data_IF_474470907952
#
_entry.id   IF_474470907952
#
_cell.length_a   1.000
_cell.length_b   1.000
_cell.length_c   1.000
_cell.angle_alpha   90.00
_cell.angle_beta   90.00
_cell.angle_gamma   90.00
#
_symmetry.space_group_name_H-M   'P 1'
#
loop_
_entity.id
_entity.type
_entity.pdbx_description
1 polymer ?
#
# COMPACT_ATOMS: atom_id res chain seq x y z
N UNK A 1 -53.15 58.90 -0.13
CA UNK A 1 -52.54 58.35 -1.29
C UNK A 1 -50.69 58.29 0.30
N UNK A 2 -50.21 57.31 0.10
CA UNK A 2 -50.72 55.85 0.39
C UNK A 2 -50.12 55.32 1.74
N UNK A 3 -50.41 55.13 2.63
CA UNK A 3 -49.61 53.83 3.55
C UNK A 3 -49.39 52.87 3.03
N UNK A 4 -48.16 52.62 1.85
CA UNK A 4 -47.47 51.74 1.33
C UNK A 4 -46.20 51.26 1.45
N UNK A 5 -45.27 51.49 2.57
CA UNK A 5 -43.81 51.66 2.36
C UNK A 5 -43.92 51.08 3.81
N UNK A 6 -44.70 51.09 5.05
CA UNK A 6 -43.89 50.53 6.50
C UNK A 6 -44.30 49.06 6.56
N UNK A 7 -45.41 48.54 5.33
CA UNK A 7 -45.48 47.02 5.53
C UNK A 7 -44.48 45.89 4.80
N UNK A 8 -43.49 46.57 3.90
CA UNK A 8 -42.39 45.49 3.53
C UNK A 8 -41.65 45.37 4.35
N UNK A 9 -40.95 46.16 5.09
CA UNK A 9 -39.82 46.06 6.30
C UNK A 9 -40.30 44.65 7.29
N UNK A 10 -41.33 44.28 7.82
CA UNK A 10 -41.89 43.77 8.88
C UNK A 10 -42.12 42.24 8.35
N UNK A 11 -42.32 42.15 7.01
CA UNK A 11 -42.62 40.66 6.29
C UNK A 11 -41.04 40.31 6.06
N UNK A 12 -40.10 41.17 6.09
CA UNK A 12 -38.82 40.47 5.52
C UNK A 12 -37.83 39.96 6.79
N UNK A 13 -38.20 40.73 8.04
CA UNK A 13 -38.04 40.44 9.19
C UNK A 13 -38.07 38.92 10.00
N UNK A 14 -39.25 38.54 9.56
CA UNK A 14 -40.10 37.78 9.60
C UNK A 14 -40.00 36.28 8.88
N UNK A 15 -39.40 36.32 7.90
CA UNK A 15 -38.90 35.45 6.35
C UNK A 15 -37.40 35.34 7.26
N UNK A 16 -37.13 35.77 7.47
CA UNK A 16 -35.64 35.43 7.61
C UNK A 16 -35.52 35.45 9.06
N UNK A 17 -36.08 35.18 9.72
CA UNK A 17 -36.15 34.26 11.37
C UNK A 17 -37.11 32.85 11.01
N UNK A 18 -37.63 32.93 10.07
CA UNK A 18 -38.19 31.43 9.60
C UNK A 18 -37.40 30.48 9.06
N UNK A 19 -36.46 30.80 8.15
CA UNK A 19 -34.98 30.08 8.08
C UNK A 19 -34.10 29.40 9.01
N UNK A 20 -34.27 30.06 10.02
CA UNK A 20 -33.44 29.81 11.12
C UNK A 20 -33.67 29.06 12.31
N UNK A 21 -34.85 28.23 12.00
CA UNK A 21 -35.93 27.62 13.02
C UNK A 21 -35.72 25.94 12.20
N UNK A 22 -35.13 24.74 12.22
CA UNK A 22 -35.67 23.67 11.90
C UNK A 22 -35.82 23.16 10.40
N UNK A 23 -34.72 22.61 9.36
CA UNK A 23 -34.46 21.29 9.02
C UNK A 23 -33.57 20.62 9.83
N UNK A 24 -34.03 20.76 11.10
CA UNK A 24 -32.61 19.42 12.04
C UNK A 24 -34.21 18.24 11.50
N UNK A 25 -33.09 17.75 10.81
CA UNK A 25 -33.85 16.38 9.64
C UNK A 25 -33.59 15.35 11.68
N UNK A 26 -34.81 14.58 12.27
CA UNK A 26 -34.78 14.18 13.29
C UNK A 26 -33.31 13.53 13.37
N UNK A 27 -32.64 13.65 14.14
CA UNK A 27 -31.35 12.82 14.41
C UNK A 27 -31.92 11.64 14.19
N UNK A 28 -31.28 10.56 13.14
CA UNK A 28 -31.39 9.25 13.20
C UNK A 28 -31.28 8.81 14.44
N UNK A 29 -32.02 7.89 14.83
CA UNK A 29 -32.38 7.94 16.22
C UNK A 29 -30.88 6.98 17.15
N UNK A 30 -30.32 7.98 17.86
CA UNK A 30 -29.07 7.16 18.36
C UNK A 30 -29.14 5.52 18.85
N UNK A 31 -28.40 4.22 17.43
CA UNK A 31 -28.56 3.57 17.63
C UNK A 31 -27.13 2.62 18.46
N UNK A 32 -27.22 2.27 19.83
CA UNK A 32 -26.27 1.70 20.58
C UNK A 32 -25.41 1.14 19.46
N UNK A 33 -24.16 1.24 19.44
CA UNK A 33 -23.01 0.72 18.65
C UNK A 33 -21.99 0.07 19.83
N UNK A 34 -21.92 -1.55 20.33
CA UNK A 34 -21.40 -1.80 21.15
C UNK A 34 -19.48 -1.78 20.48
N UNK A 35 -19.02 -1.47 21.92
CA UNK A 35 -17.36 -1.46 21.56
C UNK A 35 -17.03 0.22 21.49
N UNK A 36 -18.19 0.87 21.20
CA UNK A 36 -18.29 2.58 21.10
C UNK A 36 -18.59 3.35 22.69
N UNK A 37 -17.41 3.67 23.37
CA UNK A 37 -17.25 4.66 24.86
C UNK A 37 -18.22 5.68 24.94
N UNK A 38 -18.33 6.49 24.29
CA UNK A 38 -19.02 7.74 24.24
C UNK A 38 -19.74 7.96 22.60
N UNK A 39 -20.84 8.98 22.92
CA UNK A 39 -21.19 9.40 21.61
C UNK A 39 -20.43 10.31 20.52
N UNK A 40 -20.86 9.64 19.58
CA UNK A 40 -19.65 10.12 18.29
C UNK A 40 -20.86 10.14 17.15
N UNK A 41 -20.75 10.84 16.27
CA UNK A 41 -21.60 11.06 15.42
C UNK A 41 -20.85 11.98 13.89
N UNK A 42 -21.85 11.11 12.93
CA UNK A 42 -20.89 10.91 11.70
C UNK A 42 -22.38 11.54 10.45
N UNK A 43 -21.68 12.75 9.68
CA UNK A 43 -22.63 13.66 8.69
C UNK A 43 -21.69 13.47 7.46
N UNK A 44 -22.38 12.55 6.13
CA UNK A 44 -21.98 13.03 5.24
C UNK A 44 -22.52 14.12 4.32
N UNK A 45 -21.12 14.94 3.52
CA UNK A 45 -22.01 15.91 2.88
C UNK A 45 -22.21 15.60 1.59
N UNK A 46 -22.58 16.96 0.96
CA UNK A 46 -23.57 16.47 -0.41
C UNK A 46 -22.62 15.47 -1.62
N UNK A 47 -20.90 15.45 -1.31
CA UNK A 47 -20.15 14.67 -1.67
C UNK A 47 -19.59 13.44 -1.39
N UNK A 48 -20.80 12.84 -0.75
CA UNK A 48 -20.36 11.96 0.25
C UNK A 48 -19.02 11.17 1.38
N UNK A 49 -18.42 12.73 1.48
CA UNK A 49 -17.28 12.69 2.15
C UNK A 49 -17.96 12.75 4.27
N UNK A 50 -17.47 11.80 4.69
CA UNK A 50 -17.87 11.69 5.96
C UNK A 50 -17.22 12.86 7.15
N UNK A 51 -17.97 13.16 7.65
CA UNK A 51 -17.23 13.74 8.88
C UNK A 51 -17.63 13.09 10.47
N UNK A 52 -16.69 12.67 10.92
CA UNK A 52 -16.46 11.91 12.07
C UNK A 52 -16.43 12.81 13.40
N UNK A 53 -17.30 13.07 14.06
CA UNK A 53 -17.29 13.73 15.24
C UNK A 53 -17.32 12.92 16.86
N UNK A 54 -16.11 12.85 17.58
CA UNK A 54 -16.01 12.03 18.46
C UNK A 54 -15.37 13.00 19.98
N UNK A 55 -15.63 12.41 21.28
CA UNK A 55 -15.29 13.25 22.36
C UNK A 55 -13.55 12.56 23.18
N UNK A 56 -13.44 11.45 21.97
CA UNK A 56 -12.35 10.68 22.00
C UNK A 56 -11.41 10.03 21.10
N UNK A 57 -9.95 10.05 20.76
CA UNK A 57 -9.20 9.63 20.13
C UNK A 57 -10.04 8.04 19.43
N UNK A 58 -9.75 7.16 20.74
CA UNK A 58 -10.12 5.88 20.16
C UNK A 58 -11.87 5.95 19.93
N UNK A 59 -12.71 6.17 20.34
CA UNK A 59 -14.45 6.46 19.10
C UNK A 59 -13.67 6.99 17.83
N UNK A 60 -12.72 7.65 17.98
CA UNK A 60 -12.62 8.51 16.58
C UNK A 60 -11.75 7.24 15.61
N UNK A 61 -10.49 6.46 15.80
CA UNK A 61 -10.41 5.34 15.11
C UNK A 61 -11.29 4.19 14.75
N UNK A 62 -12.47 3.71 15.91
CA UNK A 62 -13.41 3.24 15.62
C UNK A 62 -14.32 3.54 14.87
N UNK A 63 -14.59 5.12 15.15
CA UNK A 63 -15.66 5.25 13.85
C UNK A 63 -15.03 5.57 12.15
N UNK A 64 -13.78 5.51 12.29
CA UNK A 64 -13.26 5.35 10.87
C UNK A 64 -13.36 4.22 10.46
N UNK A 65 -13.35 3.12 11.34
CA UNK A 65 -12.89 2.18 10.97
C UNK A 65 -14.49 1.31 10.23
N UNK A 66 -15.46 1.61 10.92
CA UNK A 66 -16.47 1.40 10.99
C UNK A 66 -17.26 2.11 9.70
N UNK A 67 -17.07 3.47 9.39
CA UNK A 67 -17.30 4.43 8.40
C UNK A 67 -16.69 4.06 7.04
N UNK A 68 -15.11 3.39 7.07
CA UNK A 68 -14.62 2.73 6.08
C UNK A 68 -14.83 1.18 5.80
N UNK A 69 -15.48 0.19 6.50
CA UNK A 69 -16.52 -0.58 6.37
C UNK A 69 -17.51 -0.19 5.51
N UNK A 70 -18.42 0.14 6.19
CA UNK A 70 -19.97 1.05 5.21
C UNK A 70 -19.41 1.38 4.03
N UNK A 71 -18.38 2.37 3.76
CA UNK A 71 -18.14 2.40 2.18
C UNK A 71 -17.08 1.38 1.16
N UNK A 72 -16.24 0.63 1.70
CA UNK A 72 -15.19 0.15 1.46
C UNK A 72 -15.30 -1.46 1.68
N UNK A 73 -15.83 -1.93 2.54
CA UNK A 73 -15.93 -3.31 3.21
C UNK A 73 -14.72 -4.38 2.20
N UNK A 74 -16.02 -4.48 1.19
CA UNK A 74 -15.31 -5.72 0.14
C UNK A 74 -14.01 -5.12 -0.53
N UNK A 75 -13.56 -3.90 -0.68
CA UNK A 75 -12.58 -3.45 -1.26
C UNK A 75 -11.16 -3.78 0.03
N UNK A 76 -11.85 -3.21 1.07
CA UNK A 76 -10.92 -3.69 2.03
C UNK A 76 -10.54 -5.01 2.27
N UNK A 77 -11.73 -5.81 2.34
CA UNK A 77 -11.11 -7.20 2.34
C UNK A 77 -10.49 -7.78 1.10
N UNK A 78 -10.17 -7.72 -0.14
CA UNK A 78 -10.13 -8.10 -1.38
C UNK A 78 -8.50 -7.77 -1.44
N UNK A 79 -7.88 -6.30 -0.88
CA UNK A 79 -6.71 -5.72 -0.79
C UNK A 79 -6.31 -6.29 0.42
N UNK A 80 -6.90 -6.87 1.70
CA UNK A 80 -6.25 -7.20 2.94
C UNK A 80 -5.70 -8.84 2.30
N UNK A 81 -6.59 -9.54 1.52
CA UNK A 81 -6.63 -10.93 1.03
C UNK A 81 -5.41 -11.41 0.41
N UNK A 82 -5.43 -9.92 -0.80
CA UNK A 82 -4.27 -9.98 -1.88
C UNK A 82 -2.66 -9.67 -1.28
N UNK A 83 -2.47 -8.60 -0.73
CA UNK A 83 -1.59 -8.71 0.45
C UNK A 83 -0.89 -9.89 1.54
N UNK A 84 -2.22 -10.56 1.77
CA UNK A 84 -1.98 -11.64 2.73
C UNK A 84 -1.43 -13.09 2.03
N UNK A 85 -2.01 -13.00 0.64
CA UNK A 85 -2.01 -14.26 -0.45
C UNK A 85 -3.22 -15.03 0.23
N UNK A 86 -4.10 -14.43 0.35
CA UNK A 86 -5.36 -15.25 0.39
C UNK A 86 -6.65 -15.17 -0.23
N UNK A 87 -6.10 -14.43 -1.68
CA UNK A 87 -7.02 -13.85 -2.51
C UNK A 87 -7.74 -15.30 -3.12
N UNK A 88 -7.17 -16.08 -3.11
CA UNK A 88 -7.95 -17.73 -3.63
C UNK A 88 -9.24 -17.90 -2.84
N UNK A 89 -8.93 -17.61 -1.49
CA UNK A 89 -10.32 -17.67 -1.01
C UNK A 89 -11.29 -16.72 -0.85
N UNK A 90 -11.26 -15.53 -0.98
CA UNK A 90 -12.61 -14.79 -1.79
C UNK A 90 -12.82 -14.82 -4.00
N UNK A 91 -11.96 -15.27 -4.57
CA UNK A 91 -11.82 -14.95 -6.01
C UNK A 91 -11.88 -16.19 -6.18
N UNK A 92 -11.79 -17.29 -5.78
CA UNK A 92 -11.31 -18.69 -6.38
C UNK A 92 -10.26 -18.98 -7.36
N UNK A 93 -9.77 -19.93 -7.91
CA UNK A 93 -8.84 -20.61 -8.25
C UNK A 93 -7.44 -19.93 -9.09
N UNK A 94 -8.25 -19.10 -9.97
CA UNK A 94 -7.58 -17.86 -11.23
C UNK A 94 -6.55 -16.78 -9.90
N UNK A 95 -6.96 -16.86 -8.73
CA UNK A 95 -5.86 -15.96 -7.85
C UNK A 95 -5.09 -16.91 -7.31
N UNK A 96 -4.66 -17.61 -7.70
CA UNK A 96 -3.92 -18.80 -6.38
C UNK A 96 -2.45 -18.60 -7.32
N UNK A 97 -2.14 -18.29 -8.43
CA UNK A 97 -0.73 -17.85 -8.50
C UNK A 97 -0.43 -16.82 -7.64
N UNK A 98 -1.20 -15.75 -7.70
CA UNK A 98 -1.04 -14.68 -7.13
C UNK A 98 -1.15 -14.89 -5.52
N UNK A 99 -1.34 -15.36 -4.79
CA UNK A 99 -1.43 -15.71 -3.07
C UNK A 99 -0.07 -16.51 -3.17
N UNK A 100 0.67 -17.24 -3.92
CA UNK A 100 1.97 -18.34 -3.66
C UNK A 100 3.05 -17.59 -3.79
N UNK A 101 2.90 -16.48 -4.76
CA UNK A 101 4.09 -15.64 -5.07
C UNK A 101 4.24 -14.28 -3.52
N UNK A 102 2.62 -13.80 -3.63
CA UNK A 102 3.11 -12.97 -2.06
C UNK A 102 3.21 -13.53 -0.98
N UNK A 103 2.85 -14.65 -0.51
CA UNK A 103 3.17 -15.73 0.41
C UNK A 103 4.66 -15.82 0.22
N UNK A 104 4.82 -16.23 -0.59
CA UNK A 104 6.98 -15.98 -0.81
C UNK A 104 7.18 -15.16 -0.07
N UNK A 105 6.80 -14.16 -0.71
CA UNK A 105 7.71 -12.76 -0.53
C UNK A 105 7.22 -12.18 1.46
N UNK A 106 6.26 -12.95 1.79
CA UNK A 106 5.65 -12.79 2.92
C UNK A 106 5.15 -11.44 3.54
N UNK A 107 4.68 -10.46 3.05
CA UNK A 107 4.01 -9.17 3.41
C UNK A 107 3.61 -9.55 4.99
N UNK A 108 2.59 -10.69 4.82
CA UNK A 108 1.61 -10.87 6.20
C UNK A 108 2.62 -11.42 6.96
N UNK A 109 3.56 -12.06 7.48
CA UNK A 109 4.72 -11.98 8.10
C UNK A 109 5.28 -10.95 8.81
N UNK A 110 5.85 -10.02 7.55
CA UNK A 110 6.54 -9.01 8.19
C UNK A 110 5.37 -8.55 8.84
N UNK A 111 4.52 -8.36 8.86
CA UNK A 111 2.94 -7.61 9.23
C UNK A 111 2.82 -8.40 10.74
N UNK A 112 2.86 -8.97 11.03
CA UNK A 112 3.16 -10.17 12.42
C UNK A 112 4.02 -9.82 12.79
N UNK A 113 5.59 -9.53 12.58
CA UNK A 113 6.61 -9.16 13.09
C UNK A 113 6.56 -7.60 13.48
N UNK A 114 5.72 -6.67 12.74
CA UNK A 114 5.63 -5.18 12.96
C UNK A 114 4.70 -5.15 14.24
N UNK A 115 3.35 -6.00 14.07
CA UNK A 115 2.72 -6.07 15.46
C UNK A 115 3.36 -6.45 16.72
N UNK A 116 4.23 -7.65 16.45
CA UNK A 116 4.49 -8.30 17.74
C UNK A 116 5.53 -7.14 18.47
N UNK A 117 6.49 -6.25 18.00
CA UNK A 117 7.14 -5.07 18.24
C UNK A 117 6.54 -3.57 18.18
N UNK A 118 5.27 -3.74 17.64
CA UNK A 118 4.78 -2.47 18.06
C UNK A 118 4.45 -1.81 19.54
N UNK A 119 4.56 -0.40 19.76
CA UNK A 119 3.85 0.36 20.71
C UNK A 119 2.77 0.36 21.24
N UNK A 120 2.70 0.05 22.32
CA UNK A 120 1.10 0.05 23.28
C UNK A 120 0.10 1.31 22.26
N UNK A 121 0.86 2.46 22.13
CA UNK A 121 -0.10 3.35 21.73
C UNK A 121 -0.38 2.87 20.48
N UNK A 122 0.09 2.52 19.26
CA UNK A 122 0.15 2.09 17.89
C UNK A 122 -0.79 0.95 18.01
N UNK A 123 -0.61 0.13 19.07
CA UNK A 123 -1.77 -0.99 18.93
C UNK A 123 -3.08 -0.94 19.81
N UNK A 124 -3.58 -0.22 20.49
CA UNK A 124 -4.39 0.70 20.78
C UNK A 124 -5.37 1.04 19.90
N UNK A 125 -4.92 1.96 19.08
CA UNK A 125 -5.18 2.70 17.50
C UNK A 125 -6.06 1.55 16.98
N UNK A 126 -5.04 0.44 16.21
CA UNK A 126 -5.33 -0.22 15.47
C UNK A 126 -6.33 -1.33 16.25
N UNK A 127 -6.30 -1.91 17.17
CA UNK A 127 -7.75 -2.41 17.95
C UNK A 127 -8.92 -1.79 17.83
N UNK A 128 -9.12 -0.66 17.95
CA UNK A 128 -10.20 0.20 18.09
C UNK A 128 -10.75 0.51 16.83
N UNK A 129 -9.76 0.45 15.63
CA UNK A 129 -10.07 0.39 14.17
C UNK A 129 -10.83 -0.71 13.75
N UNK A 130 -9.90 -1.82 13.86
CA UNK A 130 -10.52 -3.27 14.06
C UNK A 130 -11.79 -3.52 14.52
N UNK A 131 -12.08 -3.06 15.78
CA UNK A 131 -13.24 -3.24 16.26
C UNK A 131 -14.52 -2.71 15.80
N UNK A 132 -14.10 -1.12 15.18
CA UNK A 132 -15.04 -0.15 14.18
C UNK A 132 -15.78 -1.21 13.18
N UNK A 133 -14.51 -1.83 12.06
CA UNK A 133 -14.62 -2.64 11.19
C UNK A 133 -15.82 -3.49 11.46
N UNK A 134 -15.29 -4.36 12.45
CA UNK A 134 -15.99 -5.68 13.09
C UNK A 134 -17.28 -5.40 13.53
N UNK A 135 -17.48 -4.25 14.39
CA UNK A 135 -18.54 -3.88 14.60
C UNK A 135 -20.03 -3.56 13.16
N UNK A 136 -19.26 -3.32 12.08
CA UNK A 136 -19.72 -2.87 11.11
C UNK A 136 -20.26 -4.27 10.05
N UNK A 137 -19.33 -4.99 10.05
CA UNK A 137 -19.38 -6.58 9.42
C UNK A 137 -20.21 -7.43 10.34
N UNK A 138 -20.47 -7.22 11.54
CA UNK A 138 -21.07 -8.04 12.42
C UNK A 138 -22.82 -7.45 12.56
N UNK A 139 -23.31 -5.88 12.17
CA UNK A 139 -24.46 -5.67 12.25
C UNK A 139 -25.12 -5.16 10.84
N UNK A 140 -24.73 -4.81 9.97
CA UNK A 140 -24.96 -4.18 8.51
C UNK A 140 -24.81 -5.65 8.22
N UNK A 141 -26.01 -5.37 7.31
CA UNK A 141 -25.54 -6.28 5.47
C UNK A 141 -24.79 -6.17 5.06
N UNK A 142 -23.98 -7.57 4.47
CA UNK A 142 -23.08 -7.56 3.30
C UNK A 142 -23.13 -7.06 2.00
N UNK A 143 -21.82 -6.52 1.50
CA UNK A 143 -21.97 -6.02 0.18
C UNK A 143 -22.68 -7.47 -0.76
N UNK A 144 -23.00 -6.70 -1.64
CA UNK A 144 -23.67 -7.86 -2.90
C UNK A 144 -22.27 -8.60 -3.55
N UNK A 145 -21.66 -8.02 -3.56
CA UNK A 145 -19.99 -8.87 -4.27
C UNK A 145 -20.09 -10.20 -3.55
N UNK A 146 -19.76 -10.41 -2.11
CA UNK A 146 -20.29 -11.11 -1.33
C UNK A 146 -21.15 -12.24 -1.96
N UNK A 147 -22.62 -12.07 -1.97
CA UNK A 147 -23.82 -13.22 -2.41
C UNK A 147 -22.94 -13.94 -3.64
N UNK A 148 -22.38 -12.89 -4.69
CA UNK A 148 -22.20 -13.46 -5.77
C UNK A 148 -20.56 -14.56 -5.89
N UNK A 149 -20.26 -14.40 -4.74
CA UNK A 149 -18.63 -15.40 -4.62
C UNK A 149 -18.96 -16.47 -3.81
N UNK A 150 -20.61 -16.34 -3.50
CA UNK A 150 -20.93 -17.87 -2.58
C UNK A 150 -20.44 -17.52 -1.65
N UNK A 151 -20.07 -16.45 -0.69
CA UNK A 151 -19.84 -16.10 0.59
C UNK A 151 -20.71 -15.89 1.42
N UNK A 152 -20.88 -16.04 2.57
CA UNK A 152 -21.72 -15.88 3.50
C UNK A 152 -20.63 -15.08 4.74
N UNK A 153 -21.64 -14.31 5.93
CA UNK A 153 -20.93 -13.81 6.54
C UNK A 153 -19.75 -14.51 7.42
N UNK A 154 -20.44 -16.04 7.73
CA UNK A 154 -19.52 -17.50 8.48
C UNK A 154 -18.31 -16.94 8.11
N UNK A 155 -17.75 -16.71 6.27
CA UNK A 155 -16.70 -16.69 5.99
C UNK A 155 -15.83 -16.40 5.95
N UNK A 156 -16.51 -14.54 6.44
CA UNK A 156 -15.71 -13.37 6.41
C UNK A 156 -14.79 -13.67 7.57
N UNK A 157 -13.60 -13.70 7.81
CA UNK A 157 -12.93 -13.19 8.75
C UNK A 157 -12.75 -11.93 9.78
N UNK A 158 -12.91 -11.82 10.88
CA UNK A 158 -13.04 -10.44 11.34
C UNK A 158 -11.68 -10.03 11.12
N UNK A 159 -11.87 -8.41 10.86
CA UNK A 159 -10.57 -7.73 10.73
C UNK A 159 -9.85 -7.63 12.06
N UNK A 160 -8.47 -7.90 11.79
CA UNK A 160 -7.65 -7.78 12.97
C UNK A 160 -6.62 -6.42 12.75
N UNK A 161 -5.90 -5.94 13.75
CA UNK A 161 -4.75 -4.96 13.66
C UNK A 161 -3.68 -5.39 12.42
N UNK A 162 -3.68 -6.56 12.37
CA UNK A 162 -2.86 -6.81 11.58
C UNK A 162 -2.90 -6.84 10.21
N UNK A 163 -4.19 -6.73 9.89
CA UNK A 163 -4.48 -6.64 8.49
C UNK A 163 -4.67 -5.51 7.75
N UNK A 164 -4.90 -4.27 9.13
CA UNK A 164 -4.38 -2.47 9.09
C UNK A 164 -2.55 -2.59 8.51
N UNK A 165 -1.62 -3.69 9.42
CA UNK A 165 -0.67 -3.29 8.89
C UNK A 165 -0.12 -3.59 7.45
N UNK A 166 -0.55 -5.10 7.29
CA UNK A 166 -1.39 -5.53 5.94
C UNK A 166 -1.88 -4.52 5.39
N UNK A 167 -2.51 -3.73 4.92
CA UNK A 167 -3.23 -2.57 3.88
C UNK A 167 -1.72 -1.88 4.19
N UNK A 168 -1.04 -1.35 5.16
CA UNK A 168 0.20 -0.02 5.10
C UNK A 168 1.08 -0.79 4.23
N UNK A 169 1.17 -2.10 4.33
CA UNK A 169 2.50 -2.54 4.08
C UNK A 169 2.59 -3.09 2.26
N UNK A 170 1.07 -3.53 1.85
CA UNK A 170 0.85 -3.32 0.53
C UNK A 170 0.63 -2.28 -0.35
N UNK A 171 0.26 -0.90 0.51
CA UNK A 171 0.50 -0.17 -0.42
C UNK A 171 2.05 0.24 -0.45
N UNK A 172 2.81 0.24 0.37
CA UNK A 172 4.32 0.27 0.20
C UNK A 172 4.58 -0.33 -1.00
N UNK A 173 4.61 -1.72 -0.48
CA UNK A 173 4.99 -2.53 -1.75
C UNK A 173 4.41 -2.12 -2.97
N UNK A 174 3.18 -1.54 -3.18
CA UNK A 174 2.90 -1.51 -4.44
C UNK A 174 3.15 -0.40 -5.29
N UNK A 175 4.17 0.73 -4.48
CA UNK A 175 4.52 2.18 -4.88
C UNK A 175 6.37 1.75 -5.01
N UNK A 176 6.48 0.35 -3.96
CA UNK A 176 8.50 0.69 -4.04
C UNK A 176 8.89 -0.40 -4.14
N UNK A 177 8.21 -1.89 -4.78
CA UNK A 177 8.52 -2.69 -5.54
C UNK A 177 8.80 -3.25 -6.85
N UNK A 178 9.85 -3.09 -7.53
CA UNK A 178 10.02 -3.68 -8.60
C UNK A 178 10.98 -4.79 -8.72
N UNK A 179 10.99 -5.35 -10.02
CA UNK A 179 11.81 -5.95 -10.86
C UNK A 179 12.64 -5.83 -11.66
N UNK A 180 13.01 -4.32 -11.73
CA UNK A 180 14.51 -3.78 -12.80
C UNK A 180 14.98 -4.18 -12.61
N UNK A 181 15.44 -4.81 -11.85
CA UNK A 181 16.98 -5.90 -11.51
C UNK A 181 17.03 -7.07 -12.49
N UNK A 182 15.85 -7.23 -12.60
CA UNK A 182 15.87 -8.33 -13.98
C UNK A 182 16.26 -7.94 -15.26
N UNK A 183 15.45 -6.69 -15.62
CA UNK A 183 15.22 -6.78 -16.72
C UNK A 183 16.34 -5.75 -17.01
N UNK A 184 16.96 -5.29 -15.97
CA UNK A 184 18.25 -4.48 -16.34
C UNK A 184 19.60 -5.34 -16.34
N UNK A 185 19.41 -6.49 -15.94
CA UNK A 185 20.76 -7.61 -16.34
C UNK A 185 20.27 -8.58 -17.54
N UNK A 186 19.19 -8.90 -17.82
CA UNK A 186 18.53 -8.91 -19.02
C UNK A 186 19.08 -8.02 -20.39
N UNK A 187 18.75 -6.93 -20.16
CA UNK A 187 19.53 -5.58 -21.31
C UNK A 187 20.96 -6.05 -20.76
N UNK A 188 21.71 -5.70 -20.08
CA UNK A 188 23.09 -6.01 -19.89
C UNK A 188 23.67 -6.88 -20.86
N UNK A 189 23.27 -8.10 -20.67
CA UNK A 189 23.30 -9.52 -21.35
C UNK A 189 23.49 -9.28 -22.85
N UNK A 190 21.87 -8.50 -22.99
CA UNK A 190 21.75 -8.52 -24.81
C UNK A 190 23.33 -7.63 -25.24
N UNK A 191 23.31 -6.48 -24.57
CA UNK A 191 24.12 -5.58 -25.30
C UNK A 191 25.51 -6.48 -25.00
N UNK A 192 25.83 -7.19 -24.12
CA UNK A 192 27.31 -7.84 -24.57
C UNK A 192 27.30 -9.19 -25.65
N UNK A 193 25.87 -9.65 -25.45
CA UNK A 193 25.89 -10.29 -26.76
C UNK A 193 26.42 -9.42 -28.27
N UNK A 194 25.55 -8.86 -28.17
CA UNK A 194 25.32 -7.72 -29.68
C UNK A 194 26.82 -7.18 -29.74
N UNK A 195 27.22 -6.96 -28.95
CA UNK A 195 28.86 -6.07 -28.94
C UNK A 195 29.90 -7.35 -29.24
N UNK A 196 29.80 -8.42 -28.71
CA UNK A 196 30.61 -9.32 -29.06
C UNK A 196 30.52 -9.76 -30.10
N UNK A 197 29.34 -9.87 -30.88
CA UNK A 197 28.99 -10.40 -32.18
C UNK A 197 29.40 -9.28 -33.14
N UNK A 198 29.07 -7.71 -33.12
CA UNK A 198 29.25 -6.75 -33.95
C UNK A 198 30.57 -6.08 -33.82
N UNK A 199 31.42 -6.38 -32.89
CA UNK A 199 32.97 -6.11 -32.53
C UNK A 199 32.66 -4.24 -31.73
N UNK A 200 31.95 -4.44 -30.60
CA UNK A 200 31.99 -3.44 -29.80
C UNK A 200 31.97 -3.43 -28.06
N UNK A 201 32.27 -2.79 -27.65
CA UNK A 201 31.64 -2.72 -26.19
C UNK A 201 30.64 -2.60 -25.54
N UNK A 202 29.52 -3.93 -25.47
CA UNK A 202 28.49 -3.70 -25.25
C UNK A 202 28.21 -3.49 -23.44
N UNK A 203 28.66 -3.75 -22.86
CA UNK A 203 29.31 -3.23 -21.47
C UNK A 203 29.45 -1.73 -21.52
N UNK A 204 29.99 -1.12 -21.83
CA UNK A 204 30.30 0.14 -21.94
C UNK A 204 29.31 0.94 -22.29
N UNK A 205 28.84 0.72 -23.36
CA UNK A 205 27.33 1.01 -24.22
C UNK A 205 26.56 0.49 -23.21
N UNK A 206 26.22 -0.15 -22.57
CA UNK A 206 24.91 -0.36 -21.24
C UNK A 206 25.42 1.02 -20.34
N UNK A 207 26.94 0.92 -19.57
CA UNK A 207 26.97 1.42 -18.75
C UNK A 207 27.41 3.46 -18.68
N UNK A 208 27.45 3.35 -19.27
CA UNK A 208 28.04 4.90 -20.44
C UNK A 208 27.19 5.45 -20.85
N UNK A 209 26.30 4.94 -21.58
CA UNK A 209 24.94 5.90 -22.21
C UNK A 209 23.54 5.53 -21.94
N UNK A 210 23.28 4.40 -21.63
CA UNK A 210 21.64 3.91 -21.33
C UNK A 210 21.45 4.19 -19.64
N UNK A 211 22.34 3.25 -18.85
CA UNK A 211 22.58 3.45 -17.67
C UNK A 211 23.46 4.10 -16.57
N UNK A 212 23.38 5.22 -17.17
CA UNK A 212 24.81 5.92 -16.58
C UNK A 212 24.45 6.14 -15.18
N UNK A 213 25.87 5.87 -14.18
CA UNK A 213 25.75 6.02 -13.11
C UNK A 213 27.04 7.29 -13.02
N UNK A 214 26.15 8.39 -13.04
CA UNK A 214 27.19 9.60 -12.44
C UNK A 214 26.45 10.52 -11.50
N UNK A 215 27.27 11.28 -11.03
CA UNK A 215 27.29 12.09 -9.80
C UNK A 215 25.62 13.01 -10.43
N UNK A 216 25.21 13.71 -9.43
CA UNK A 216 24.04 14.90 -10.01
C UNK A 216 24.88 15.97 -10.38
N UNK A 217 23.98 16.15 -11.49
CA UNK A 217 24.20 17.33 -12.67
C UNK A 217 24.32 18.78 -11.48
N UNK A 218 25.71 19.98 -11.37
CA UNK A 218 25.39 20.60 -11.03
C UNK A 218 23.78 21.43 -10.59
N UNK A 219 22.75 21.57 -11.78
CA UNK A 219 21.55 21.89 -11.61
C UNK A 219 20.29 21.51 -10.60
N UNK A 220 21.67 21.07 -9.46
CA UNK A 220 20.37 21.21 -8.12
C UNK A 220 20.27 22.49 -7.43
N UNK A 221 18.77 22.94 -7.52
CA UNK A 221 18.64 24.70 -7.07
C UNK A 221 18.96 24.62 -5.82
N UNK A 222 19.67 23.73 -5.26
CA UNK A 222 19.90 24.13 -3.31
C UNK A 222 20.76 24.20 -3.27
N UNK A 223 21.47 25.49 -3.54
CA UNK A 223 22.96 26.17 -3.42
C UNK A 223 23.53 25.70 -1.98
N UNK A 224 22.82 24.90 -0.78
CA UNK A 224 24.07 25.08 0.40
C UNK A 224 23.28 23.30 1.31
N UNK A 225 22.48 22.89 0.31
CA UNK A 225 22.75 21.30 0.56
C UNK A 225 23.82 20.37 0.70
N UNK A 226 24.29 19.94 1.54
CA UNK A 226 25.40 19.02 1.49
C UNK A 226 25.47 18.90 0.10
N UNK A 227 26.27 19.15 -0.50
CA UNK A 227 26.84 19.27 -1.79
C UNK A 227 28.07 18.12 -1.65
N UNK A 228 27.57 16.55 -1.63
CA UNK A 228 28.83 15.84 -2.27
C UNK A 228 29.37 16.50 -3.60
N UNK A 229 30.19 17.34 -3.01
CA UNK A 229 30.92 17.98 -3.75
C UNK A 229 31.64 16.99 -5.21
N UNK A 230 31.82 17.63 -6.21
CA UNK A 230 31.50 16.62 -7.31
C UNK A 230 32.24 15.23 -6.70
N UNK A 231 31.82 14.13 -7.27
CA UNK A 231 32.64 13.01 -7.17
C UNK A 231 33.34 12.79 -7.87
N UNK A 232 34.62 12.80 -7.84
CA UNK A 232 35.76 13.10 -9.20
C UNK A 232 35.04 12.07 -10.12
N UNK A 233 35.07 12.22 -11.29
CA UNK A 233 35.04 11.46 -12.63
C UNK A 233 35.94 10.18 -12.65
N UNK A 234 37.00 10.41 -11.57
CA UNK A 234 37.74 9.18 -11.23
C UNK A 234 37.22 8.47 -10.66
N UNK A 235 36.54 8.31 -9.60
CA UNK A 235 35.73 8.01 -8.88
C UNK A 235 34.80 6.79 -9.86
N UNK A 236 33.64 7.48 -10.41
CA UNK A 236 33.22 6.52 -11.51
C UNK A 236 33.98 5.51 -12.38
N UNK A 237 34.97 6.10 -12.74
CA UNK A 237 35.98 5.34 -13.93
C UNK A 237 36.57 4.17 -12.90
N UNK A 238 37.11 4.80 -11.40
CA UNK A 238 37.81 3.27 -10.67
C UNK A 238 36.31 2.41 -9.76
N UNK A 239 35.15 2.74 -10.18
CA UNK A 239 33.97 2.04 -9.98
C UNK A 239 33.64 1.24 -11.42
N UNK A 240 33.35 1.59 -12.36
CA UNK A 240 33.23 0.80 -14.01
C UNK A 240 34.45 -0.10 -13.89
N UNK A 241 35.67 0.39 -13.60
CA UNK A 241 36.89 -0.70 -13.76
C UNK A 241 36.66 -1.38 -12.80
N UNK A 242 36.24 -1.49 -11.94
CA UNK A 242 36.11 -2.51 -10.66
C UNK A 242 34.77 -3.12 -11.52
N UNK A 243 34.01 -3.19 -12.35
CA UNK A 243 32.69 -4.15 -12.55
C UNK A 243 33.32 -4.31 -14.13
N UNK A 244 34.77 -4.57 -14.34
CA UNK A 244 35.03 -5.38 -15.54
C UNK A 244 35.00 -7.39 -15.19
N UNK A 245 34.69 -7.58 -13.59
CA UNK A 245 34.46 -8.86 -13.32
C UNK A 245 32.93 -9.44 -13.78
N UNK A 246 32.23 -8.79 -14.15
CA UNK A 246 30.93 -8.84 -14.34
C UNK A 246 30.63 -9.48 -15.53
N UNK A 247 31.30 -9.50 -16.99
CA UNK A 247 31.34 -10.70 -17.64
C UNK A 247 31.80 -12.04 -17.39
N UNK A 248 32.33 -12.24 -16.09
CA UNK A 248 32.23 -13.37 -15.30
C UNK A 248 31.09 -14.22 -14.15
N UNK A 249 30.58 -13.07 -13.93
CA UNK A 249 29.35 -13.32 -12.89
C UNK A 249 28.24 -14.15 -13.37
N UNK A 250 28.08 -12.98 -14.77
CA UNK A 250 26.14 -13.33 -15.29
C UNK A 250 26.18 -14.35 -16.27
N UNK A 251 25.92 -15.92 -16.22
CA UNK A 251 26.05 -17.20 -16.45
C UNK A 251 24.82 -16.91 -17.62
N UNK A 252 25.03 -17.70 -18.65
CA UNK A 252 23.25 -18.33 -19.66
C UNK A 252 22.41 -19.27 -18.49
N UNK A 253 23.00 -19.18 -17.36
CA UNK A 253 22.12 -20.33 -16.36
C UNK A 253 21.28 -18.83 -15.88
N UNK A 254 22.00 -18.08 -15.19
CA UNK A 254 21.39 -16.55 -14.42
C UNK A 254 20.55 -16.31 -15.39
N UNK A 255 20.77 -15.77 -16.81
CA UNK A 255 19.88 -15.40 -17.63
C UNK A 255 18.34 -16.28 -18.25
N UNK A 256 18.87 -17.49 -18.03
CA UNK A 256 17.25 -18.66 -18.10
C UNK A 256 16.42 -18.15 -16.76
N UNK A 257 17.10 -18.24 -15.56
CA UNK A 257 16.56 -18.19 -14.30
C UNK A 257 16.12 -16.85 -14.27
N UNK A 258 16.52 -15.58 -14.84
CA UNK A 258 15.88 -14.33 -14.99
C UNK A 258 14.82 -14.35 -15.85
N UNK A 259 14.84 -14.93 -16.88
CA UNK A 259 13.45 -14.86 -17.99
C UNK A 259 12.19 -15.83 -17.55
N UNK A 260 12.85 -17.35 -16.96
CA UNK A 260 11.91 -17.33 -16.30
C UNK A 260 11.11 -17.13 -15.76
N UNK A 261 11.66 -16.65 -14.29
CA UNK A 261 11.38 -15.48 -13.55
C UNK A 261 10.45 -14.63 -13.58
N UNK A 262 10.60 -13.82 -14.19
CA UNK A 262 10.07 -12.44 -15.25
C UNK A 262 8.64 -12.91 -15.92
N UNK A 263 8.84 -14.25 -16.59
CA UNK A 263 7.86 -15.07 -17.83
C UNK A 263 6.58 -15.44 -16.50
N UNK A 264 7.04 -16.02 -15.54
CA UNK A 264 6.24 -16.11 -14.95
C UNK A 264 5.43 -14.99 -13.82
N UNK A 265 6.06 -14.06 -13.18
CA UNK A 265 5.21 -13.16 -13.06
C UNK A 265 4.56 -12.08 -13.85
N UNK A 266 4.86 -12.29 -15.15
CA UNK A 266 4.24 -11.67 -15.95
C UNK A 266 2.98 -12.40 -16.14
N UNK A 267 2.93 -13.41 -16.07
CA UNK A 267 1.34 -14.34 -16.04
C UNK A 267 0.13 -14.12 -14.87
N UNK A 268 0.89 -13.23 -13.72
CA UNK A 268 0.31 -12.97 -12.53
C UNK A 268 -0.41 -11.78 -13.11
N UNK A 269 -1.57 -11.53 -13.20
CA UNK A 269 -1.95 -10.30 -13.37
C UNK A 269 -2.42 -9.21 -11.71
N UNK A 270 -1.98 -9.49 -10.89
CA UNK A 270 -1.92 -8.97 -9.60
C UNK A 270 -1.03 -7.98 -9.72
N UNK A 271 0.43 -8.89 -10.27
CA UNK A 271 1.92 -8.63 -9.91
C UNK A 271 2.33 -8.41 -11.66
N UNK A 272 2.06 -8.37 -12.47
CA UNK A 272 2.40 -7.91 -13.90
C UNK A 272 2.98 -6.84 -13.67
N UNK A 273 2.75 -5.59 -13.11
CA UNK A 273 3.08 -4.18 -12.49
C UNK A 273 4.18 -4.13 -11.84
N UNK A 274 4.90 -5.34 -11.52
CA UNK A 274 6.22 -4.81 -11.06
C UNK A 274 7.56 -5.17 -11.86
N UNK A 275 6.62 -5.47 -12.86
CA UNK A 275 7.60 -5.73 -14.45
C UNK A 275 7.58 -4.52 -15.44
N UNK A 276 7.08 -3.54 -14.94
CA UNK A 276 6.71 -1.85 -15.94
C UNK A 276 7.76 -1.14 -15.26
N UNK A 277 8.66 -1.22 -14.59
CA UNK A 277 10.04 -0.92 -13.88
C UNK A 277 9.36 0.59 -13.75
N UNK A 278 10.61 1.58 -13.46
CA UNK A 278 10.47 3.03 -12.99
C UNK A 278 9.86 3.87 -13.68
N UNK A 279 9.52 3.82 -14.86
CA UNK A 279 8.74 4.61 -15.94
C UNK A 279 7.24 4.57 -16.13
N UNK A 280 6.78 4.56 -15.07
CA UNK A 280 5.37 4.25 -14.94
C UNK A 280 4.58 5.56 -14.79
N UNK A 281 3.80 5.77 -15.16
CA UNK A 281 2.28 7.13 -15.20
C UNK A 281 1.91 7.30 -13.31
N UNK A 282 3.17 6.91 -12.61
CA UNK A 282 3.04 7.00 -11.12
C UNK A 282 3.81 8.23 -10.86
N UNK A 283 3.14 8.91 -10.18
CA UNK A 283 3.97 10.51 -9.76
C UNK A 283 3.44 11.38 -8.98
N UNK A 284 3.38 12.30 -8.63
CA UNK A 284 3.38 13.23 -7.71
C UNK A 284 3.61 14.63 -8.13
N UNK A 285 2.75 15.69 -8.05
CA UNK A 285 3.55 17.04 -7.42
C UNK A 285 3.35 17.24 -6.12
N UNK A 286 4.21 18.06 -5.42
CA UNK A 286 4.06 18.67 -4.61
C UNK A 286 4.94 19.89 -4.19
N UNK A 287 4.31 20.86 -3.52
CA UNK A 287 4.79 22.50 -3.80
C UNK A 287 4.25 23.28 -2.27
N UNK A 288 5.14 23.83 -1.60
CA UNK A 288 5.83 24.50 -0.72
C UNK A 288 6.13 25.95 -1.27
N UNK A 289 5.25 27.02 -0.64
CA UNK A 289 5.51 28.12 -1.36
C UNK A 289 5.66 29.05 0.54
N UNK A 290 6.92 29.70 0.45
CA UNK A 290 6.94 30.52 2.14
C UNK A 290 6.39 31.54 2.06
N UNK A 291 5.75 32.12 3.28
CA UNK A 291 4.99 32.86 3.51
C UNK A 291 5.35 34.28 3.07
N UNK A 292 6.75 34.42 2.52
CA UNK A 292 7.35 35.72 2.38
C UNK A 292 7.45 36.06 0.67
N UNK A 293 7.20 34.89 -0.09
CA UNK A 293 6.34 34.51 -1.17
C UNK A 293 4.77 34.29 -1.45
N UNK A 294 4.16 34.51 -0.98
CA UNK A 294 2.71 34.25 -0.67
C UNK A 294 1.87 35.97 -0.60
N UNK A 295 1.29 36.23 -1.52
CA UNK A 295 0.40 37.82 -1.18
C UNK A 295 -0.37 37.93 0.22
N UNK A 296 -0.77 36.39 0.60
CA UNK A 296 -1.14 36.74 1.81
C UNK A 296 -0.06 36.71 3.11
N UNK A 297 1.02 36.63 2.82
CA UNK A 297 2.10 36.51 4.14
C UNK A 297 1.72 34.87 4.84
N UNK A 298 1.08 33.95 4.27
CA UNK A 298 0.29 32.61 5.12
C UNK A 298 1.29 31.63 3.80
N UNK A 299 2.03 30.39 4.16
CA UNK A 299 2.27 29.66 3.44
C UNK A 299 1.13 28.99 2.43
N UNK A 300 1.87 28.73 1.14
CA UNK A 300 0.58 28.03 0.36
C UNK A 300 1.52 26.11 0.48
N UNK A 301 0.48 25.21 0.89
CA UNK A 301 0.51 23.55 0.19
C UNK A 301 -0.20 23.48 -1.51
N UNK A 302 0.61 22.49 -2.00
CA UNK A 302 -0.13 22.41 -3.08
C UNK A 302 0.11 20.56 -3.09
N UNK A 303 -0.63 19.93 -2.93
CA UNK A 303 -0.02 18.21 -2.77
C UNK A 303 -0.75 17.40 -4.09
N UNK A 304 -0.69 16.98 -4.90
CA UNK A 304 -1.21 16.33 -6.14
C UNK A 304 -0.54 15.12 -6.42
N UNK A 305 -1.07 13.97 -5.61
CA UNK A 305 -0.66 12.36 -5.93
C UNK A 305 -1.42 11.70 -7.09
N UNK A 306 -0.53 11.11 -8.14
CA UNK A 306 -0.63 10.63 -9.40
C UNK A 306 -0.86 9.16 -8.81
N UNK A 307 -1.97 8.39 -8.80
CA UNK A 307 -2.05 7.17 -8.50
C UNK A 307 -3.00 6.72 -9.74
N UNK A 308 -3.18 5.16 -9.19
CA UNK A 308 -4.08 4.52 -10.62
C UNK A 308 -5.80 5.02 -10.40
N UNK A 309 -6.64 5.22 -11.58
CA UNK A 309 -7.71 5.84 -10.90
C UNK A 309 -8.69 4.49 -11.21
N UNK A 310 -8.54 3.68 -9.95
CA UNK A 310 -9.06 2.42 -9.82
C UNK A 310 -11.05 3.26 -8.92
N UNK A 311 -11.80 2.01 -9.28
CA UNK A 311 -13.07 2.33 -8.72
C UNK A 311 -12.90 0.61 -7.92
N UNK A 312 -13.49 0.83 -6.63
CA UNK A 312 -13.19 1.97 -5.90
C UNK A 312 -11.80 3.05 -5.79
N UNK A 313 -11.75 3.89 -5.67
CA UNK A 313 -10.00 4.53 -5.91
C UNK A 313 -9.16 4.12 -4.08
N UNK A 314 -8.29 4.80 -4.79
CA UNK A 314 -6.76 4.04 -3.53
C UNK A 314 -7.63 5.53 -2.50
N UNK A 315 -7.55 6.77 -2.42
CA UNK A 315 -7.40 7.39 -1.31
C UNK A 315 -9.27 7.86 -1.46
N UNK A 316 -9.19 7.52 0.14
CA UNK A 316 -10.77 7.65 0.66
C UNK A 316 -10.69 9.15 1.79
N UNK A 317 -11.63 9.97 0.75
CA UNK A 317 -11.77 11.60 1.71
C UNK A 317 -12.62 11.19 3.25
N UNK A 318 -12.01 11.74 4.21
CA UNK A 318 -12.74 12.10 5.72
C UNK A 318 -12.24 12.98 6.06
N UNK A 319 -13.02 13.53 6.99
CA UNK A 319 -13.05 14.78 8.40
C UNK A 319 -12.99 13.93 9.25
N UNK A 320 -12.08 14.16 10.44
CA UNK A 320 -12.18 14.08 12.20
C UNK A 320 -12.51 15.32 13.10
N UNK A 321 -12.75 14.81 13.85
CA UNK A 321 -12.92 15.95 14.78
C UNK A 321 -13.13 15.70 16.01
N UNK A 322 -11.80 15.53 16.72
CA UNK A 322 -12.32 15.23 18.37
C UNK A 322 -11.97 16.10 19.13
N UNK A 323 -12.63 16.41 20.08
CA UNK A 323 -12.83 17.26 20.74
C UNK A 323 -12.97 16.96 22.42
N UNK A 324 -11.64 16.67 23.05
CA UNK A 324 -11.09 15.62 24.38
C UNK A 324 -11.70 16.77 25.61
N UNK A 325 -12.92 16.71 26.25
CA UNK A 325 -13.14 17.54 26.94
C UNK A 325 -11.81 17.23 28.82
N UNK A 326 -11.92 16.18 28.61
CA UNK A 326 -10.90 15.78 29.35
C UNK A 326 -9.40 16.77 29.72
N UNK A 327 -9.00 16.62 28.31
CA UNK A 327 -7.38 17.11 28.03
C UNK A 327 -7.59 18.23 27.76
N UNK A 328 -8.79 19.06 27.09
CA UNK A 328 -8.97 20.00 26.28
C UNK A 328 -8.27 20.33 24.49
N UNK A 329 -8.16 19.05 24.33
CA UNK A 329 -7.28 18.63 23.06
C UNK A 329 -8.59 18.85 21.60
N UNK A 330 -8.22 19.69 20.68
CA UNK A 330 -9.27 19.44 19.50
C UNK A 330 -8.20 18.79 18.28
N UNK A 331 -8.14 17.55 17.88
CA UNK A 331 -8.12 17.14 16.67
C UNK A 331 -9.00 17.78 15.36
N UNK A 332 -9.02 18.49 14.92
CA UNK A 332 -9.23 18.70 13.65
C UNK A 332 -8.78 18.47 12.60
N UNK A 333 -8.77 17.64 11.52
CA UNK A 333 -8.13 16.87 10.53
C UNK A 333 -9.14 16.53 9.04
N UNK A 334 -8.66 17.52 8.25
CA UNK A 334 -9.51 16.48 6.63
C UNK A 334 -8.12 15.99 5.94
N UNK A 335 -8.70 15.27 5.05
CA UNK A 335 -7.59 15.00 3.89
C UNK A 335 -8.16 14.05 3.42
N UNK A 336 -7.30 12.90 2.94
CA UNK A 336 -7.84 11.42 2.70
C UNK A 336 -6.74 10.17 3.75
N UNK A 337 -7.36 9.55 3.62
CA UNK A 337 -7.17 7.65 4.44
C UNK A 337 -6.63 6.90 3.27
N UNK A 338 -6.05 6.14 3.75
CA UNK A 338 -6.41 4.48 3.22
C UNK A 338 -7.20 3.37 3.59
N UNK A 339 -8.48 3.19 2.99
CA UNK A 339 -9.68 2.56 3.46
C UNK A 339 -9.01 0.86 4.18
N UNK A 340 -9.03 0.78 5.33
CA UNK A 340 -7.84 -0.69 6.13
C UNK A 340 -6.98 0.11 7.34
N UNK A 341 -6.79 1.63 7.13
CA UNK A 341 -5.84 2.06 8.41
C UNK A 341 -6.31 3.31 8.78
N UNK A 342 -6.38 3.41 10.21
CA UNK A 342 -6.87 4.49 11.09
C UNK A 342 -5.89 6.02 10.89
N UNK A 343 -5.64 6.73 9.99
CA UNK A 343 -5.01 7.65 9.77
C UNK A 343 -5.16 8.29 8.31
N UNK A 344 -5.28 10.30 8.63
CA UNK A 344 -5.43 10.84 7.78
C UNK A 344 -3.65 10.98 7.10
N UNK A 345 -3.30 10.06 5.21
CA UNK A 345 -2.20 9.87 5.56
C UNK A 345 -1.80 11.33 4.82
N UNK A 346 -2.40 12.06 3.95
CA UNK A 346 -2.17 13.90 3.56
C UNK A 346 -3.18 14.56 4.04
N UNK A 347 -3.56 15.84 4.46
CA UNK A 347 -4.53 16.58 4.71
C UNK A 347 -3.58 17.91 5.49
N UNK A 348 -4.64 18.11 6.23
CA UNK A 348 -4.80 19.49 6.69
C UNK A 348 -4.76 19.55 7.99
N UNK A 349 -4.58 20.44 9.19
CA UNK A 349 -5.39 20.96 10.46
C UNK A 349 -5.38 22.18 10.13
N UNK A 350 -5.89 22.68 11.45
CA UNK A 350 -5.79 23.88 11.77
C UNK A 350 -4.81 24.92 11.76
N UNK A 351 -3.53 24.39 11.86
CA UNK A 351 -2.55 24.61 12.04
C UNK A 351 -1.29 24.08 11.04
N UNK A 352 -1.70 23.30 10.55
CA UNK A 352 -0.52 22.81 9.31
C UNK A 352 -1.37 21.96 8.40
N UNK A 353 -0.39 21.84 7.39
CA UNK A 353 -0.94 20.89 6.37
C UNK A 353 0.71 19.75 5.72
N UNK A 354 -0.01 18.72 5.07
CA UNK A 354 0.92 17.33 4.75
C UNK A 354 0.40 17.24 3.73
N UNK A 355 1.87 16.60 2.98
CA UNK A 355 1.58 15.93 2.00
C UNK A 355 2.66 14.80 1.48
N UNK A 356 3.18 14.24 0.63
CA UNK A 356 3.80 13.14 0.02
C UNK A 356 4.08 12.76 -1.35
N UNK A 357 5.12 12.73 -1.99
CA UNK A 357 5.52 12.06 -3.47
C UNK A 357 5.91 10.83 -3.05
N UNK A 358 5.42 10.41 -4.03
CA UNK A 358 6.62 8.89 -4.78
C UNK A 358 7.91 9.61 -4.87
N UNK A 359 9.20 8.72 -3.94
CA UNK A 359 10.63 8.58 -4.51
C UNK A 359 11.22 7.47 -5.06
N UNK A 360 11.56 7.16 -6.00
CA UNK A 360 11.69 5.98 -6.69
C UNK A 360 13.25 5.41 -6.50
N UNK A 361 13.12 4.66 -4.89
CA UNK A 361 14.47 4.79 -4.62
C UNK A 361 14.24 3.21 -4.81
N UNK A 362 15.93 3.28 -5.13
CA UNK A 362 16.16 0.75 -5.04
C UNK A 362 16.06 0.65 -3.73
N UNK A 363 15.37 0.00 -3.50
CA UNK A 363 14.62 -0.87 -2.22
C UNK A 363 14.13 -2.70 -2.56
N UNK A 364 14.73 -3.19 -3.87
CA UNK A 364 14.27 -4.49 -4.03
C UNK A 364 15.95 -5.23 -4.65
N UNK A 365 16.69 -5.82 -4.52
CA UNK A 365 17.82 -6.29 -4.98
C UNK A 365 17.55 -8.12 -5.22
N UNK A 366 17.99 -8.61 -6.31
CA UNK A 366 17.62 -9.79 -6.78
C UNK A 366 18.81 -10.59 -6.63
N UNK A 367 18.98 -11.87 -6.03
CA UNK A 367 20.27 -13.00 -5.97
C UNK A 367 19.94 -14.12 -6.66
N UNK A 368 20.92 -14.37 -7.61
CA UNK A 368 21.34 -15.91 -7.63
C UNK A 368 21.62 -16.52 -6.56
N UNK A 369 21.39 -17.82 -5.89
CA UNK A 369 21.65 -18.40 -5.04
C UNK A 369 21.79 -19.86 -5.39
N UNK A 370 22.76 -20.49 -4.64
CA UNK A 370 23.14 -22.21 -5.13
C UNK A 370 22.20 -22.61 -3.86
N UNK A 371 21.55 -23.72 -4.03
CA UNK A 371 20.57 -24.13 -3.23
C UNK A 371 21.74 -25.86 -2.95
N UNK A 372 21.70 -26.15 -1.61
CA UNK A 372 21.97 -27.88 -1.30
C UNK A 372 20.82 -28.46 -1.03
N UNK A 373 20.34 -28.70 -2.07
CA UNK A 373 19.22 -29.95 -1.79
C UNK A 373 19.50 -31.44 -1.00
N UNK A 374 18.39 -31.86 -0.16
CA UNK A 374 18.14 -33.37 0.13
C UNK A 374 18.20 -34.01 -0.76
N UNK A 375 19.00 -35.28 -0.86
CA UNK A 375 18.93 -36.13 -2.07
C UNK A 375 17.80 -37.32 -1.96
N UNK A 376 17.61 -37.15 -0.66
CA UNK A 376 15.91 -38.17 -0.31
C UNK A 376 14.53 -37.70 -1.08
N UNK A 377 14.64 -36.37 -0.73
CA UNK A 377 13.24 -35.58 -0.82
C UNK A 377 13.70 -34.32 -1.90
N UNK A 378 14.85 -34.23 -2.50
CA UNK A 378 14.83 -33.34 -3.48
C UNK A 378 15.18 -31.88 -3.38
N UNK A 379 14.12 -31.70 -1.54
CA UNK A 379 13.85 -30.64 -0.61
C UNK A 379 15.23 -29.52 -1.34
N UNK A 380 15.58 -28.44 -0.92
CA UNK A 380 16.45 -27.23 -1.26
C UNK A 380 16.34 -27.20 0.52
N UNK A 381 17.62 -27.45 1.30
CA UNK A 381 17.64 -27.58 2.89
C UNK A 381 18.54 -26.25 3.07
N UNK A 382 19.62 -25.83 2.64
CA UNK A 382 20.60 -24.63 3.01
C UNK A 382 20.87 -23.89 1.64
N UNK A 383 21.54 -22.62 1.71
CA UNK A 383 22.50 -22.08 0.71
C UNK A 383 23.26 -22.35 0.57
N UNK A 384 24.23 -21.97 -0.87
CA UNK A 384 25.86 -22.05 -0.10
C UNK A 384 26.22 -20.47 -0.53
N UNK A 385 26.94 -19.81 0.66
CA UNK A 385 27.01 -18.86 0.76
C UNK A 385 29.03 -18.74 1.01
N UNK A 386 29.95 -17.72 0.16
CA UNK A 386 31.02 -18.00 0.39
C UNK A 386 31.64 -19.33 0.94
N UNK A 387 31.24 -20.45 0.52
CA UNK A 387 31.74 -22.22 0.26
C UNK A 387 31.30 -22.57 1.38
N UNK A 388 30.53 -21.91 2.51
CA UNK A 388 30.02 -22.83 3.94
C UNK A 388 28.46 -22.98 3.25
N UNK A 389 27.77 -23.89 3.48
CA UNK A 389 26.25 -24.46 3.97
C UNK A 389 25.38 -23.75 5.39
N UNK A 390 24.74 -22.50 4.05
CA UNK A 390 23.64 -21.57 5.40
C UNK A 390 22.25 -22.37 5.38
N UNK A 391 21.73 -22.40 6.21
CA UNK A 391 19.72 -23.45 6.62
C UNK A 391 19.46 -22.35 5.96
N UNK A 392 17.88 -22.81 5.12
CA UNK A 392 17.10 -22.48 4.86
C UNK A 392 16.11 -22.32 5.80
N UNK A 393 15.45 -21.19 6.10
CA UNK A 393 14.23 -21.35 6.62
C UNK A 393 12.89 -21.49 6.14
N UNK A 394 12.13 -23.65 6.53
CA UNK A 394 10.77 -23.77 5.39
C UNK A 394 9.99 -23.52 5.99
N UNK A 395 8.86 -22.65 5.41
CA UNK A 395 7.62 -22.34 6.02
C UNK A 395 6.76 -22.77 5.15
N UNK A 396 5.88 -23.85 5.43
CA UNK A 396 4.68 -24.47 5.12
C UNK A 396 3.26 -23.56 4.76
N UNK A 397 2.73 -24.03 3.43
CA UNK A 397 2.04 -22.93 3.11
C UNK A 397 0.16 -24.05 2.60
N UNK A 398 -0.26 -23.64 3.31
CA UNK A 398 -1.57 -24.34 3.26
C UNK A 398 -2.64 -23.11 2.38
N UNK A 399 -3.13 -23.39 0.60
CA UNK A 399 -3.80 -22.56 0.10
C UNK A 399 -5.81 -23.10 0.33
N UNK A 400 -6.70 -21.99 0.80
CA UNK A 400 -7.73 -22.41 0.82
C UNK A 400 -8.14 -21.61 -1.05
N UNK A 401 -9.10 -22.21 -1.31
CA UNK A 401 -9.52 -22.17 -2.75
C UNK A 401 -11.28 -21.88 -2.62
N UNK A 402 -12.19 -20.89 -2.69
CA UNK A 402 -13.43 -21.11 -3.02
C UNK A 402 -13.39 -21.45 -4.04
N UNK A 403 -14.95 -22.34 -4.14
CA UNK A 403 -15.24 -22.81 -5.45
C UNK A 403 -16.15 -22.71 -5.49
N UNK A 404 -16.43 -21.49 -6.30
CA UNK A 404 -17.60 -20.35 -7.50
C UNK A 404 -18.41 -21.22 -8.12
N UNK A 405 -19.82 -20.81 -8.18
CA UNK A 405 -20.22 -21.30 -9.06
C UNK A 405 -21.21 -22.73 -8.97
N UNK A 406 -20.64 -23.50 -7.96
CA UNK A 406 -21.58 -24.66 -7.82
C UNK A 406 -22.94 -24.95 -6.67
N UNK A 407 -23.04 -23.65 -6.39
CA UNK A 407 -24.39 -23.36 -5.59
C UNK A 407 -24.02 -23.55 -4.36
N UNK A 408 -23.35 -24.24 -3.99
CA UNK A 408 -23.02 -24.59 -2.34
C UNK A 408 -22.30 -23.11 -1.56
N UNK A 409 -22.98 -22.27 -0.74
CA UNK A 409 -22.16 -21.53 0.16
C UNK A 409 -20.79 -21.92 0.87
N UNK A 410 -19.88 -20.93 1.12
CA UNK A 410 -18.78 -21.35 1.44
C UNK A 410 -17.88 -22.59 1.24
N UNK A 411 -17.85 -22.45 -0.20
CA UNK A 411 -17.75 -23.85 -0.07
C UNK A 411 -15.58 -23.34 -0.56
N UNK A 412 -14.89 -24.09 0.25
CA UNK A 412 -13.40 -23.98 -0.18
C UNK A 412 -13.09 -25.35 0.10
N UNK A 413 -11.95 -25.66 -1.06
CA UNK A 413 -10.99 -26.67 -1.08
C UNK A 413 -9.91 -26.04 -0.71
N UNK A 414 -8.88 -27.07 -0.38
CA UNK A 414 -7.73 -27.33 -0.05
C UNK A 414 -6.75 -27.40 -1.61
N UNK A 415 -5.77 -26.29 -1.86
CA UNK A 415 -5.57 -26.41 -3.05
C UNK A 415 -3.85 -27.56 -2.92
N UNK A 416 -3.41 -28.21 -3.84
CA UNK A 416 -2.74 -29.04 -4.23
C UNK A 416 -1.15 -28.13 -4.65
N UNK A 417 -0.29 -27.99 -3.62
CA UNK A 417 0.48 -27.13 -4.06
C UNK A 417 1.82 -27.91 -3.63
N UNK A 418 2.63 -28.24 -4.97
CA UNK A 418 4.04 -28.70 -4.34
C UNK A 418 4.62 -28.00 -3.48
N UNK A 419 5.76 -29.05 -2.84
CA UNK A 419 6.43 -28.04 -1.63
C UNK A 419 7.70 -26.83 -2.58
N UNK A 420 7.99 -27.34 -3.92
CA UNK A 420 9.17 -26.14 -4.51
C UNK A 420 7.91 -25.48 -5.47
N UNK A 421 6.57 -25.77 -5.69
CA UNK A 421 5.28 -24.79 -6.31
C UNK A 421 5.02 -24.04 -5.26
N UNK A 422 5.74 -23.48 -4.31
CA UNK A 422 5.24 -22.97 -3.58
C UNK A 422 3.87 -23.27 -2.03
N UNK A 423 3.99 -24.49 -1.77
CA UNK A 423 4.03 -25.35 -0.98
C UNK A 423 4.80 -25.26 0.40
N UNK A 424 6.10 -25.06 0.06
CA UNK A 424 6.97 -24.17 1.40
C UNK A 424 7.30 -22.76 0.76
N UNK A 425 8.00 -22.31 1.22
CA UNK A 425 8.80 -21.13 1.26
C UNK A 425 9.76 -21.13 1.79
N UNK A 426 10.55 -21.40 0.82
CA UNK A 426 11.92 -21.31 1.55
C UNK A 426 12.51 -19.54 1.77
N UNK A 427 12.96 -19.59 2.90
CA UNK A 427 13.45 -18.41 3.08
C UNK A 427 15.06 -18.33 3.42
N UNK A 428 15.64 -17.25 3.07
CA UNK A 428 17.21 -17.17 3.02
C UNK A 428 17.86 -16.06 4.08
N UNK A 429 17.99 -16.48 5.70
CA UNK A 429 17.58 -15.43 6.83
C UNK A 429 19.01 -14.14 6.52
N UNK A 430 20.02 -14.04 5.81
CA UNK A 430 20.87 -13.57 5.65
C UNK A 430 20.20 -12.33 4.53
N UNK A 431 19.43 -12.73 3.43
CA UNK A 431 18.73 -11.60 2.66
C UNK A 431 17.34 -11.04 2.83
N UNK A 432 18.10 -10.33 4.76
CA UNK A 432 16.80 -10.16 5.81
C UNK A 432 15.60 -10.91 5.36
N UNK A 433 15.69 -12.07 5.73
CA UNK A 433 14.35 -12.92 5.80
C UNK A 433 13.47 -13.24 4.18
N UNK A 434 14.02 -12.76 2.94
CA UNK A 434 13.59 -12.92 2.38
C UNK A 434 13.86 -14.00 1.20
N UNK A 435 12.64 -14.06 0.26
CA UNK A 435 12.95 -15.99 -0.23
C UNK A 435 14.00 -16.09 -0.99
#
# INVERSE_FOLDING_TARGET
>A
MTPRIRRASALLFALCLAMTLCNVTPAADAAPLPGLREEARVVWDTHGVPHIYTTNDLDASFMMGYVHAHDRLFQMDTLRRLFSGQLAELLGPDALPSDVQLRTLGLRRAAEETWATSAQITRVWLEAYADGVNAYLESQPLPPQYGALELTRASIPKWTPVDSLVAGKGLAFGLSFDLDDIDRTVSLMAFQAAGNAAGFDGTALFFEDLFRSAPPDPTVSIPEGPATGPQSLEGTAAALSSLQPLRQVLRPETLELARTYRDRIAQIPTLSWALDGMDTDRGSNWWLVAGQNSASGLPMLANDPHLALDSPATFYEVHLLVFDPQRFRVLNANGVSFAGAPAIAQGCNGTLCWGSTVNPLDVTDVYQEVLVVDPATGLPTHTMYKGEAEPLVLIPQVYRVNQIGDGAADNFAVADVGPTEGGLTFVVPRRNNGP
#
